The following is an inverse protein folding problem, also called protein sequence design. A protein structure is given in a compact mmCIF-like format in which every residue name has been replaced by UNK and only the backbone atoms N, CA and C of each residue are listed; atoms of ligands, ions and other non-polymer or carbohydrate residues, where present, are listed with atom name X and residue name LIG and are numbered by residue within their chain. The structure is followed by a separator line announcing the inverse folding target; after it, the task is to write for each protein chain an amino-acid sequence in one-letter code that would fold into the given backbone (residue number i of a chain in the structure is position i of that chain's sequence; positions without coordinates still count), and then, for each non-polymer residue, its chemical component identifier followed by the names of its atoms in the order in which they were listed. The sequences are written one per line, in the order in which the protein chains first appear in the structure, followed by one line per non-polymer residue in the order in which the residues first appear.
data_IF_664139640367
#
_entry.id   IF_664139640367
#
_cell.length_a   1.000
_cell.length_b   1.000
_cell.length_c   1.000
_cell.angle_alpha   90.00
_cell.angle_beta   90.00
_cell.angle_gamma   90.00
#
_symmetry.space_group_name_H-M   'P 1'
#
loop_
_entity.id
_entity.type
_entity.pdbx_description
1 polymer ?
#
# COMPACT_ATOMS: atom_id res chain seq x y z
N UNK A 1 50.93 -37.00 -20.90
CA UNK A 1 50.46 -35.56 -21.55
C UNK A 1 49.11 -35.22 -21.71
N UNK A 2 48.48 -36.05 -21.91
CA UNK A 2 46.66 -35.85 -21.68
C UNK A 2 45.76 -35.81 -20.95
N UNK A 3 46.09 -36.29 -19.78
CA UNK A 3 45.29 -36.10 -18.65
C UNK A 3 45.18 -34.79 -17.84
N UNK A 4 46.21 -34.10 -17.91
CA UNK A 4 46.14 -32.56 -17.07
C UNK A 4 45.59 -31.94 -17.98
N UNK A 5 45.25 -31.95 -19.49
CA UNK A 5 44.50 -30.69 -20.37
C UNK A 5 43.05 -31.48 -20.20
N UNK A 6 42.83 -32.54 -20.17
CA UNK A 6 41.09 -32.47 -19.99
C UNK A 6 40.32 -32.45 -18.30
N UNK A 7 41.63 -32.48 -17.66
CA UNK A 7 41.44 -31.94 -16.03
C UNK A 7 40.96 -30.47 -16.15
N UNK A 8 41.83 -29.93 -16.97
CA UNK A 8 41.72 -28.18 -16.75
C UNK A 8 40.61 -27.79 -17.60
N UNK A 9 40.47 -28.58 -19.21
CA UNK A 9 39.07 -27.63 -19.46
C UNK A 9 37.75 -28.24 -18.93
N UNK A 10 37.65 -29.41 -17.99
CA UNK A 10 36.32 -30.13 -17.55
C UNK A 10 36.17 -28.41 -16.67
N UNK A 11 37.00 -28.44 -15.71
CA UNK A 11 36.91 -27.04 -14.97
C UNK A 11 36.49 -25.98 -15.31
N UNK A 12 37.00 -25.82 -16.33
CA UNK A 12 36.64 -24.19 -17.28
C UNK A 12 35.63 -24.38 -17.78
N UNK A 13 35.07 -25.60 -17.79
CA UNK A 13 33.48 -25.31 -18.62
C UNK A 13 32.70 -25.75 -17.55
N UNK A 14 33.00 -25.93 -16.68
CA UNK A 14 32.33 -25.99 -15.14
C UNK A 14 32.29 -24.76 -14.64
N UNK A 15 33.20 -23.95 -14.47
CA UNK A 15 33.42 -22.44 -14.10
C UNK A 15 32.53 -21.56 -14.97
N UNK A 16 32.41 -22.22 -16.09
CA UNK A 16 31.67 -20.92 -17.34
C UNK A 16 30.66 -21.34 -17.27
N UNK A 17 29.75 -22.35 -16.72
CA UNK A 17 28.21 -22.77 -17.04
C UNK A 17 27.87 -22.57 -15.77
N UNK A 18 28.49 -22.37 -14.06
CA UNK A 18 28.26 -21.89 -12.87
C UNK A 18 28.13 -20.14 -13.09
N UNK A 19 29.10 -19.74 -13.58
CA UNK A 19 28.90 -18.16 -14.40
C UNK A 19 27.63 -17.81 -15.29
N UNK A 20 27.62 -18.55 -16.10
CA UNK A 20 26.44 -18.44 -16.77
C UNK A 20 24.84 -18.63 -16.55
N UNK A 21 24.89 -19.28 -15.27
CA UNK A 21 23.91 -19.80 -14.29
C UNK A 21 23.69 -18.73 -13.37
N UNK A 22 24.45 -18.34 -12.98
CA UNK A 22 24.26 -16.62 -12.38
C UNK A 22 23.95 -14.98 -12.96
N UNK A 23 24.03 -14.94 -14.45
CA UNK A 23 23.47 -14.42 -15.01
C UNK A 23 22.11 -14.04 -15.20
N UNK A 24 22.10 -15.26 -15.05
CA UNK A 24 20.35 -15.77 -15.60
C UNK A 24 18.96 -15.38 -14.62
N UNK A 25 19.70 -14.57 -13.69
CA UNK A 25 18.45 -14.48 -12.56
C UNK A 25 18.80 -12.65 -12.49
N UNK A 26 19.30 -12.09 -13.25
CA UNK A 26 18.59 -10.82 -13.11
C UNK A 26 17.15 -10.88 -13.55
N UNK A 27 15.83 -11.19 -13.04
CA UNK A 27 14.58 -11.13 -13.01
C UNK A 27 14.57 -9.53 -12.65
N UNK A 28 14.40 -8.94 -13.80
CA UNK A 28 13.67 -7.31 -13.80
C UNK A 28 12.56 -7.08 -12.67
N UNK A 29 13.03 -6.68 -11.67
CA UNK A 29 12.01 -6.72 -10.78
C UNK A 29 10.98 -5.52 -11.48
N UNK A 30 9.45 -5.21 -11.55
CA UNK A 30 8.77 -4.60 -12.27
C UNK A 30 8.59 -3.57 -10.35
N UNK A 31 8.73 -1.88 -10.91
CA UNK A 31 7.91 -0.97 -10.38
C UNK A 31 6.63 -1.46 -9.75
N UNK A 32 6.49 -1.02 -9.01
CA UNK A 32 5.15 -1.38 -8.17
C UNK A 32 4.18 -0.16 -7.62
N UNK A 33 3.58 0.17 -8.01
CA UNK A 33 2.10 1.71 -7.37
C UNK A 33 1.01 1.01 -6.90
N UNK A 34 1.30 1.39 -5.74
CA UNK A 34 -0.27 1.29 -5.26
C UNK A 34 -0.83 3.01 -4.92
N UNK A 35 -2.18 3.18 -5.83
CA UNK A 35 -2.76 3.79 -5.76
C UNK A 35 -3.79 4.14 -5.14
N UNK A 36 -4.08 4.35 -3.73
CA UNK A 36 -5.30 4.77 -3.18
C UNK A 36 -5.65 6.50 -3.17
N UNK A 37 -7.20 6.00 -4.00
CA UNK A 37 -8.07 7.36 -3.63
C UNK A 37 -8.92 7.32 -2.24
N UNK A 38 -8.83 8.74 -1.53
CA UNK A 38 -9.65 8.72 -0.25
C UNK A 38 -10.78 8.84 -0.83
N UNK A 39 -11.98 7.98 0.19
CA UNK A 39 -13.42 8.16 -0.41
C UNK A 39 -14.01 8.42 -1.41
N UNK A 40 -13.28 8.02 -2.50
CA UNK A 40 -14.07 7.37 -3.96
C UNK A 40 -15.11 6.28 -3.58
N UNK A 41 -16.03 6.93 -4.03
CA UNK A 41 -17.35 5.43 -4.06
C UNK A 41 -16.83 4.70 -5.49
N UNK A 42 -17.33 3.96 -5.74
CA UNK A 42 -17.69 2.93 -6.82
C UNK A 42 -17.97 3.76 -8.20
N UNK A 43 -19.14 4.48 -8.03
CA UNK A 43 -20.01 5.40 -9.35
C UNK A 43 -19.01 6.90 -9.32
N UNK A 44 -18.06 6.98 -8.92
CA UNK A 44 -17.51 8.35 -8.62
C UNK A 44 -16.49 8.68 -9.62
N UNK A 45 -16.38 7.29 -10.90
CA UNK A 45 -15.51 7.65 -11.92
C UNK A 45 -16.45 7.07 -13.41
N UNK A 46 -15.82 7.28 -14.21
CA UNK A 46 -16.18 6.98 -15.92
C UNK A 46 -15.99 5.41 -16.15
N UNK A 47 -15.40 4.92 -15.45
CA UNK A 47 -15.02 3.39 -14.91
C UNK A 47 -16.20 2.65 -14.50
N UNK A 48 -17.14 1.84 -15.34
CA UNK A 48 -18.29 1.16 -14.83
C UNK A 48 -17.53 -0.01 -13.82
N UNK A 49 -17.88 -0.30 -12.83
CA UNK A 49 -17.76 -1.14 -11.76
C UNK A 49 -18.80 -2.43 -11.13
N UNK A 50 -19.83 -1.67 -11.96
CA UNK A 50 -21.25 -2.67 -11.32
C UNK A 50 -21.25 -3.87 -12.51
N UNK A 51 -21.69 -4.89 -12.10
CA UNK A 51 -22.00 -5.73 -13.16
C UNK A 51 -23.54 -6.51 -12.40
N UNK A 52 -24.04 -7.39 -13.49
CA UNK A 52 -25.24 -7.68 -13.00
C UNK A 52 -25.36 -9.24 -12.72
N UNK A 53 -26.07 -9.88 -12.36
CA UNK A 53 -26.13 -11.39 -12.06
C UNK A 53 -25.30 -12.40 -12.39
N UNK A 54 -25.29 -12.12 -14.54
CA UNK A 54 -24.37 -12.56 -15.01
C UNK A 54 -22.85 -12.43 -15.35
N UNK A 55 -22.53 -11.59 -14.49
CA UNK A 55 -21.10 -10.81 -14.64
C UNK A 55 -20.84 -9.88 -15.42
N UNK A 56 -22.20 -9.52 -16.21
CA UNK A 56 -21.34 -8.75 -17.54
C UNK A 56 -21.60 -6.67 -16.79
N UNK A 57 -20.56 -5.96 -17.70
CA UNK A 57 -20.72 -4.52 -17.12
C UNK A 57 -22.26 -4.09 -17.35
N UNK A 58 -22.12 -3.39 -16.43
CA UNK A 58 -23.70 -2.56 -16.17
C UNK A 58 -22.83 -0.72 -15.94
N UNK A 59 -23.50 -0.06 -16.86
CA UNK A 59 -22.63 1.45 -16.98
C UNK A 59 -24.23 1.98 -15.81
N UNK A 60 -23.87 2.60 -14.90
CA UNK A 60 -24.90 3.43 -13.92
C UNK A 60 -24.80 4.91 -14.41
N UNK A 61 -26.02 5.83 -14.57
CA UNK A 61 -25.91 6.97 -15.05
C UNK A 61 -25.15 7.93 -14.16
N UNK A 62 -24.67 7.74 -13.04
CA UNK A 62 -23.34 8.37 -12.23
C UNK A 62 -22.23 8.08 -13.04
N UNK A 63 -22.02 7.47 -13.64
CA UNK A 63 -20.59 7.29 -14.49
C UNK A 63 -20.46 8.37 -15.19
N UNK A 64 -21.55 8.75 -16.12
CA UNK A 64 -21.53 9.63 -17.25
C UNK A 64 -21.15 10.93 -16.54
N UNK A 65 -21.33 11.42 -15.36
CA UNK A 65 -20.91 12.87 -15.04
C UNK A 65 -19.58 12.93 -14.51
N UNK A 66 -18.17 11.70 -14.79
CA UNK A 66 -17.27 11.58 -14.08
C UNK A 66 -16.57 11.89 -15.62
N UNK A 67 -15.63 12.25 -15.45
CA UNK A 67 -14.19 12.29 -16.69
C UNK A 67 -12.99 12.06 -16.49
N UNK A 68 -12.55 10.38 -16.09
CA UNK A 68 -11.57 9.85 -15.89
C UNK A 68 -11.09 8.78 -16.88
N UNK A 69 -10.57 9.52 -17.76
CA UNK A 69 -9.68 9.00 -18.48
C UNK A 69 -8.39 8.28 -18.98
N UNK A 70 -7.77 8.33 -17.65
CA UNK A 70 -6.35 7.37 -17.19
C UNK A 70 -6.96 6.71 -16.50
N UNK A 71 -7.52 6.47 -15.72
CA UNK A 71 -8.82 5.43 -15.28
C UNK A 71 -9.56 4.47 -16.05
N UNK A 72 -10.09 4.86 -17.31
CA UNK A 72 -10.39 3.70 -18.09
C UNK A 72 -9.48 3.43 -18.82
N UNK A 73 -8.55 3.73 -19.39
CA UNK A 73 -6.84 3.57 -20.35
C UNK A 73 -6.60 2.17 -19.06
N UNK A 74 -6.17 2.64 -18.09
CA UNK A 74 -5.77 1.58 -16.58
C UNK A 74 -6.87 0.27 -16.93
N UNK A 75 -8.00 0.94 -16.70
CA UNK A 75 -9.39 -0.57 -16.57
C UNK A 75 -8.71 -1.35 -18.05
N UNK A 76 -8.76 -0.76 -19.23
CA UNK A 76 -8.56 -1.64 -20.61
C UNK A 76 -7.22 -2.10 -20.97
N UNK A 77 -6.19 -2.07 -19.74
CA UNK A 77 -5.26 -2.55 -20.05
C UNK A 77 -5.04 -4.18 -19.13
N UNK A 78 -5.71 -3.75 -17.97
CA UNK A 78 -5.59 -4.52 -16.77
C UNK A 78 -6.71 -5.15 -16.45
N UNK A 79 -7.42 -5.45 -14.84
CA UNK A 79 -7.89 -6.39 -14.38
C UNK A 79 -8.67 -5.27 -13.77
N UNK A 80 -10.07 -5.61 -13.97
CA UNK A 80 -10.81 -5.01 -13.11
C UNK A 80 -12.04 -5.64 -12.18
N UNK A 81 -11.57 -5.46 -11.00
CA UNK A 81 -12.40 -6.09 -9.72
C UNK A 81 -14.08 -5.72 -9.88
N UNK A 82 -14.93 -6.09 -9.82
CA UNK A 82 -16.30 -5.72 -9.47
C UNK A 82 -16.88 -6.26 -7.91
N UNK A 83 -16.29 -6.61 -7.51
CA UNK A 83 -16.40 -7.27 -5.88
C UNK A 83 -15.06 -7.26 -4.68
N UNK A 84 -15.23 -5.75 -4.97
CA UNK A 84 -13.41 -5.19 -3.92
C UNK A 84 -14.12 -4.68 -2.67
N UNK A 85 -14.16 -4.89 -1.29
CA UNK A 85 -14.44 -4.37 -0.15
C UNK A 85 -13.23 -3.93 0.29
N UNK A 86 -13.53 -2.05 0.61
CA UNK A 86 -12.92 -2.04 2.03
C UNK A 86 -13.60 -1.89 3.17
N UNK A 87 -12.90 -1.82 4.11
CA UNK A 87 -12.85 -1.39 5.79
C UNK A 87 -14.14 -0.74 6.01
N UNK A 88 -14.86 -0.26 6.97
CA UNK A 88 -15.50 1.08 7.06
C UNK A 88 -15.67 2.09 7.05
N UNK A 89 -13.88 2.69 7.33
CA UNK A 89 -13.22 3.51 7.45
C UNK A 89 -11.77 3.30 7.17
N UNK A 90 -11.27 4.86 7.11
CA UNK A 90 -9.75 4.88 6.63
C UNK A 90 -8.42 4.29 7.57
N UNK A 91 -8.68 3.97 8.62
CA UNK A 91 -7.75 3.54 9.27
C UNK A 91 -7.42 1.90 9.08
N UNK A 92 -8.73 1.23 9.70
CA UNK A 92 -9.14 -0.24 9.36
C UNK A 92 -8.82 -0.43 7.78
N UNK A 93 -9.08 0.15 7.08
CA UNK A 93 -8.83 -0.58 5.46
C UNK A 93 -7.66 0.08 4.70
N UNK A 94 -6.64 0.95 5.67
CA UNK A 94 -5.31 0.86 5.55
C UNK A 94 -4.51 0.02 6.38
N UNK A 95 -4.77 -0.17 7.32
CA UNK A 95 -4.09 -1.72 8.35
C UNK A 95 -4.39 -3.03 7.39
N UNK A 96 -5.64 -2.69 6.67
CA UNK A 96 -5.57 -4.14 5.95
C UNK A 96 -4.79 -4.33 4.59
N UNK A 97 -4.78 -3.00 4.21
CA UNK A 97 -3.80 -2.48 3.15
C UNK A 97 -2.52 -3.06 3.46
N UNK A 98 -2.24 -2.69 4.47
CA UNK A 98 -0.24 -2.65 4.94
C UNK A 98 -0.29 -4.50 5.27
N UNK A 99 -0.67 -5.12 6.17
CA UNK A 99 -0.71 -6.35 6.73
C UNK A 99 -1.46 -7.50 5.95
N UNK A 100 -2.17 -7.38 4.86
CA UNK A 100 -2.73 -8.10 3.93
C UNK A 100 -3.51 -9.22 4.52
N UNK A 101 -4.38 -8.51 5.77
CA UNK A 101 -5.46 -9.02 6.75
C UNK A 101 -6.50 -8.24 7.02
N UNK A 102 -7.64 -8.90 7.64
CA UNK A 102 -9.01 -7.93 7.92
C UNK A 102 -9.07 -7.53 8.97
N UNK A 103 -10.14 -6.46 9.28
CA UNK A 103 -10.07 -5.83 10.35
C UNK A 103 -10.82 -6.51 11.70
N UNK A 104 -11.17 -7.80 11.65
CA UNK A 104 -11.40 -9.02 12.50
C UNK A 104 -9.71 -9.56 12.98
N UNK A 105 -8.73 -9.94 12.19
CA UNK A 105 -7.45 -10.17 12.53
C UNK A 105 -6.71 -8.98 13.22
N UNK A 106 -6.64 -8.01 12.63
CA UNK A 106 -5.16 -6.84 12.96
C UNK A 106 -6.19 -6.16 13.98
N UNK A 107 -7.47 -6.04 14.70
CA UNK A 107 -8.07 -5.42 15.19
C UNK A 107 -8.24 -4.06 15.71
N UNK A 108 -7.82 -3.18 13.99
CA UNK A 108 -7.59 -2.04 13.78
C UNK A 108 -9.11 -1.54 13.39
N UNK A 109 -10.47 -1.77 14.35
CA UNK A 109 -12.21 -1.92 13.41
C UNK A 109 -12.87 -0.61 13.14
N UNK A 110 -12.02 0.83 14.12
CA UNK A 110 -12.63 2.04 13.94
C UNK A 110 -11.21 2.90 13.58
N UNK A 111 -11.29 4.23 12.69
CA UNK A 111 -10.47 5.16 12.92
C UNK A 111 -9.87 5.69 13.99
N UNK A 112 -8.46 5.51 13.59
CA UNK A 112 -7.60 6.06 14.78
C UNK A 112 -7.87 7.67 14.83
N UNK A 113 -7.98 8.40 15.71
CA UNK A 113 -7.47 9.82 16.11
C UNK A 113 -6.52 10.05 16.20
N UNK A 114 -6.05 11.13 15.26
CA UNK A 114 -4.79 11.33 15.42
C UNK A 114 -4.07 11.88 16.81
N UNK A 115 -4.63 12.59 17.73
CA UNK A 115 -4.87 12.91 18.70
C UNK A 115 -4.37 11.75 20.01
N UNK A 116 -5.24 11.05 19.42
CA UNK A 116 -4.98 10.01 20.78
C UNK A 116 -5.46 8.76 19.95
N UNK A 117 -5.11 7.61 20.82
CA UNK A 117 -5.72 6.19 20.46
C UNK A 117 -7.21 5.45 20.47
N UNK A 118 -8.00 6.39 21.18
CA UNK A 118 -8.99 6.12 20.49
C UNK A 118 -9.56 5.16 21.69
N UNK A 119 -8.99 4.95 22.81
CA UNK A 119 -8.86 3.80 23.91
C UNK A 119 -9.84 4.73 24.85
N UNK A 120 -11.24 3.58 25.31
CA UNK A 120 -12.46 4.32 25.69
C UNK A 120 -12.35 2.94 27.41
N UNK A 121 -12.86 3.44 28.14
CA UNK A 121 -13.34 2.11 29.18
C UNK A 121 -14.54 1.17 28.76
N UNK A 122 -14.86 1.29 27.86
CA UNK A 122 -16.08 0.60 26.80
C UNK A 122 -15.44 -0.53 26.03
N UNK A 123 -14.46 -0.52 25.15
CA UNK A 123 -13.94 -0.84 24.30
C UNK A 123 -12.83 -2.30 24.48
N UNK A 124 -12.87 -3.37 24.36
CA UNK A 124 -12.01 -4.45 24.49
C UNK A 124 -10.19 -3.89 24.47
N UNK A 125 -10.21 -3.94 25.19
CA UNK A 125 -8.44 -3.56 25.59
C UNK A 125 -7.69 -4.12 24.86
N UNK A 126 -8.30 -5.37 24.14
CA UNK A 126 -7.02 -6.42 24.02
C UNK A 126 -7.12 -5.65 21.85
N UNK A 127 -7.89 -4.71 21.89
CA UNK A 127 -7.96 -4.62 20.40
C UNK A 127 -6.43 -3.34 20.20
N UNK A 128 -6.27 -2.80 18.75
CA UNK A 128 -5.52 -2.30 18.06
C UNK A 128 -6.05 -0.98 18.22
N UNK A 129 -5.97 -0.16 18.87
CA UNK A 129 -6.17 1.18 19.24
C UNK A 129 -5.07 2.03 18.53
N UNK A 130 -4.45 2.03 19.16
CA UNK A 130 -2.90 2.35 18.38
C UNK A 130 -2.29 2.31 16.63
N UNK A 131 -2.81 1.35 15.96
CA UNK A 131 -2.52 1.28 14.68
C UNK A 131 -1.16 0.71 14.79
N UNK A 132 -0.80 0.79 13.70
CA UNK A 132 0.56 0.01 12.96
C UNK A 132 1.41 -0.18 14.14
N UNK A 133 2.24 -0.59 14.03
CA UNK A 133 3.70 -0.90 14.54
C UNK A 133 5.16 -1.37 14.24
N UNK A 134 6.16 -1.67 14.39
CA UNK A 134 6.83 -2.21 13.60
C UNK A 134 7.31 -3.92 13.79
N UNK A 135 6.32 -4.12 15.01
CA UNK A 135 6.22 -5.78 14.75
C UNK A 135 5.01 -6.73 13.70
N UNK A 136 4.65 -5.54 13.41
CA UNK A 136 3.29 -5.86 12.34
C UNK A 136 4.02 -6.64 11.14
N UNK A 137 3.35 -7.96 10.61
CA UNK A 137 4.00 -7.90 9.13
C UNK A 137 3.20 -7.06 7.79
N UNK A 138 3.97 -6.22 7.48
CA UNK A 138 3.64 -5.41 6.63
C UNK A 138 4.67 -5.32 4.94
N UNK A 139 4.23 -5.25 4.34
CA UNK A 139 4.18 -5.59 2.67
C UNK A 139 4.93 -4.32 2.40
N UNK A 140 5.32 -3.13 2.92
CA UNK A 140 6.69 -2.43 2.45
C UNK A 140 7.85 -3.25 2.94
N UNK A 141 7.97 -3.59 3.99
CA UNK A 141 9.20 -4.30 5.08
C UNK A 141 9.82 -5.64 4.07
N UNK A 142 8.12 -6.23 3.71
CA UNK A 142 8.57 -7.61 2.67
C UNK A 142 9.68 -6.96 1.49
N UNK A 143 8.95 -5.74 1.03
CA UNK A 143 9.21 -5.65 -0.15
C UNK A 143 10.99 -4.82 -0.23
N UNK A 144 11.30 -4.17 0.60
CA UNK A 144 12.47 -4.13 1.43
C UNK A 144 13.71 -5.21 1.30
N UNK A 145 13.20 -6.32 2.19
CA UNK A 145 14.08 -7.69 1.96
C UNK A 145 13.97 -7.67 0.53
N UNK A 146 12.97 -7.98 -0.35
CA UNK A 146 13.09 -8.49 -1.64
C UNK A 146 13.85 -7.06 -2.72
N UNK A 147 14.46 -6.26 -1.74
CA UNK A 147 15.44 -5.49 -2.28
C UNK A 147 14.80 -4.51 -3.08
N UNK A 148 13.94 -3.82 -3.19
CA UNK A 148 13.04 -2.75 -3.01
C UNK A 148 13.21 -1.67 -2.39
N UNK A 149 13.36 0.03 -2.93
CA UNK A 149 13.18 1.23 -2.18
C UNK A 149 11.66 1.37 -2.25
N UNK A 150 11.26 1.56 -1.34
CA UNK A 150 9.89 2.07 -0.59
C UNK A 150 9.50 3.46 -0.55
N UNK A 151 8.64 3.62 -1.27
CA UNK A 151 8.24 5.37 -0.82
C UNK A 151 6.84 5.22 -0.35
N UNK A 152 6.38 6.02 0.73
CA UNK A 152 5.02 6.33 0.78
C UNK A 152 4.93 7.90 0.20
N UNK A 153 4.18 8.52 0.00
CA UNK A 153 3.32 10.26 -0.22
C UNK A 153 2.18 9.94 -0.46
N UNK A 154 1.83 10.77 0.32
CA UNK A 154 0.25 11.46 0.92
C UNK A 154 -0.49 11.35 2.16
N UNK A 155 -1.60 10.53 2.41
CA UNK A 155 -1.97 10.60 4.02
C UNK A 155 -1.54 8.85 4.18
N UNK A 156 -1.10 8.96 5.58
CA UNK A 156 -0.95 7.86 6.22
C UNK A 156 -1.88 7.35 7.28
N UNK A 157 -2.23 8.22 8.00
CA UNK A 157 -3.15 7.99 9.49
C UNK A 157 -3.14 6.31 9.38
N UNK A 158 -2.05 5.60 9.71
CA UNK A 158 -1.64 4.31 10.09
C UNK A 158 -1.25 4.14 11.81
N UNK A 159 -1.04 5.15 12.53
CA UNK A 159 -1.10 5.58 13.80
C UNK A 159 -1.33 6.89 14.36
N UNK A 160 -2.03 6.73 16.03
CA UNK A 160 -1.91 8.32 16.69
C UNK A 160 -0.37 8.85 16.62
N UNK A 161 -0.59 10.29 16.86
CA UNK A 161 0.63 10.80 17.56
C UNK A 161 1.59 10.31 18.76
N UNK A 162 2.56 9.86 18.24
CA UNK A 162 3.92 9.56 19.91
C UNK A 162 3.71 7.75 19.48
N UNK A 163 2.73 7.43 18.53
CA UNK A 163 3.07 5.51 18.11
C UNK A 163 3.72 5.58 16.68
N UNK A 164 3.91 4.29 16.86
CA UNK A 164 5.33 3.84 15.83
C UNK A 164 4.66 4.38 14.34
N UNK A 165 3.20 4.09 14.20
CA UNK A 165 2.09 4.41 13.14
C UNK A 165 2.18 5.64 12.81
N UNK A 166 2.99 6.75 13.47
CA UNK A 166 2.53 8.12 13.40
C UNK A 166 3.27 8.27 11.93
N UNK A 167 4.86 7.67 12.09
CA UNK A 167 6.01 7.88 10.51
C UNK A 167 5.59 6.36 9.77
N UNK A 168 5.34 6.77 9.04
CA UNK A 168 5.35 5.40 7.86
C UNK A 168 7.12 4.91 7.69
N UNK A 169 7.64 5.34 8.30
CA UNK A 169 8.98 4.95 7.99
C UNK A 169 9.45 4.01 8.89
N UNK A 170 8.75 3.63 10.09
CA UNK A 170 8.51 3.12 10.96
C UNK A 170 8.26 1.81 10.66
N UNK A 171 6.85 1.95 9.78
CA UNK A 171 6.68 0.62 9.77
C UNK A 171 6.78 -0.19 8.12
N UNK A 172 8.07 0.64 7.87
CA UNK A 172 8.51 0.00 6.32
C UNK A 172 8.80 0.77 5.33
N UNK A 173 8.51 1.63 5.28
CA UNK A 173 8.79 2.87 3.91
C UNK A 173 10.20 3.41 4.19
N UNK A 174 11.57 3.48 3.45
CA UNK A 174 12.27 4.27 2.61
C UNK A 174 11.89 5.80 2.89
N UNK A 175 11.16 6.03 2.20
CA UNK A 175 11.20 7.50 2.30
C UNK A 175 9.65 7.82 2.30
N UNK A 176 9.21 8.86 3.33
CA UNK A 176 7.53 9.56 3.66
C UNK A 176 7.63 10.75 3.00
N UNK A 177 6.93 11.26 2.19
CA UNK A 177 6.30 12.26 1.88
C UNK A 177 4.93 12.91 1.90
N UNK A 178 5.24 13.77 2.95
CA UNK A 178 3.70 13.96 3.76
C UNK A 178 2.99 13.05 4.53
N UNK A 179 3.38 11.75 5.04
CA UNK A 179 2.46 10.68 5.58
C UNK A 179 2.48 11.28 7.33
N UNK A 180 1.54 11.11 7.87
CA UNK A 180 1.61 11.44 9.21
C UNK A 180 0.60 10.57 10.31
N UNK A 181 0.30 11.21 11.36
CA UNK A 181 -1.01 10.45 12.04
C UNK A 181 -2.29 11.34 11.31
N UNK A 182 -2.52 12.01 10.78
CA UNK A 182 -3.27 13.08 10.47
C UNK A 182 -4.44 12.21 9.48
N UNK A 183 -5.92 11.85 9.45
CA UNK A 183 -6.29 11.71 8.95
C UNK A 183 -6.94 12.59 7.23
N UNK A 184 -6.87 13.98 7.41
CA UNK A 184 -7.33 14.87 6.12
C UNK A 184 -6.38 15.82 6.25
N UNK A 185 -6.13 16.41 5.12
CA UNK A 185 -5.75 18.07 4.97
C UNK A 185 -5.86 18.70 5.56
N UNK A 186 -5.43 19.68 6.22
CA UNK A 186 -5.73 21.21 6.48
C UNK A 186 -6.54 21.86 5.51
N UNK A 187 -5.89 21.56 4.08
CA UNK A 187 -5.99 22.26 2.83
C UNK A 187 -5.34 21.08 2.00
N UNK A 188 -6.16 21.33 0.79
CA UNK A 188 -5.97 20.47 -0.58
C UNK A 188 -5.28 21.10 -1.27
N UNK A 189 -4.61 22.23 -1.15
CA UNK A 189 -3.64 22.90 -1.90
C UNK A 189 -2.60 23.16 -1.20
N UNK A 190 -2.15 22.17 0.00
CA UNK A 190 -1.34 22.49 0.76
C UNK A 190 -0.92 24.21 1.19
N UNK A 191 -2.06 25.02 1.16
CA UNK A 191 -1.81 26.52 1.86
C UNK A 191 -1.89 26.80 3.20
N UNK A 192 -2.45 25.61 3.89
CA UNK A 192 -1.99 25.10 5.32
C UNK A 192 -1.19 24.36 6.08
N UNK A 193 -0.49 23.88 4.95
CA UNK A 193 0.30 22.54 5.08
C UNK A 193 -0.27 21.09 5.48
N UNK A 194 -0.07 20.44 5.64
CA UNK A 194 -1.11 18.71 5.71
C UNK A 194 -1.64 18.53 7.57
N UNK A 195 -1.77 19.78 8.07
CA UNK A 195 -2.18 19.90 9.55
C UNK A 195 -3.51 19.80 8.97
N UNK A 196 -4.41 19.24 10.52
CA UNK A 196 -5.99 19.56 11.03
C UNK A 196 -6.59 20.93 10.72
N UNK A 197 -5.94 22.01 10.94
CA UNK A 197 -6.36 22.94 11.42
C UNK A 197 -5.45 23.78 11.09
N UNK A 198 -5.44 25.32 10.20
CA UNK A 198 -4.58 26.27 10.05
C UNK A 198 -4.15 26.41 10.99
N UNK A 199 -2.38 26.80 10.95
CA UNK A 199 -1.62 26.80 11.19
C UNK A 199 -1.03 25.74 12.19
N UNK A 200 -1.25 24.60 12.45
CA UNK A 200 -1.34 23.64 12.57
C UNK A 200 0.27 22.91 11.71
N UNK A 201 1.34 22.75 11.76
CA UNK A 201 2.57 22.41 10.75
C UNK A 201 2.32 21.15 11.24
N UNK A 202 2.00 20.44 10.06
CA UNK A 202 2.37 18.95 10.04
C UNK A 202 4.08 19.05 10.25
N UNK A 203 3.94 17.80 10.90
CA UNK A 203 5.28 17.29 11.60
C UNK A 203 6.18 16.21 10.48
#
# INVERSE_FOLDING_TARGET
MNNKLEYTMKNTILMASALACTSAIAQDRPNIILFLVDDMGVMDTSVPFLTDAEGNIQTHPLNQWYHTPNMERLASQGIRFSTFYAQSVSSPSRTSIMTGQNAARHRTTNWINSESNNRTEFGPHEWNWEGLNSHMPVYPKLLQEAGYRTIHVGKAHFGCIGSEGEDPRNVGFDVNIGGNSIGQPGSYYAEWGYGLIKGNKSR
#
